data_IF_939147816351
#
_entry.id   IF_939147816351
#
_cell.length_a   1.000
_cell.length_b   1.000
_cell.length_c   1.000
_cell.angle_alpha   90.00
_cell.angle_beta   90.00
_cell.angle_gamma   90.00
#
_symmetry.space_group_name_H-M   'P 1'
#
loop_
_entity.id
_entity.type
_entity.pdbx_description
1 polymer ?
#
# COMPACT_ATOMS: atom_id res chain seq x y z
N UNK A 1 9.06 28.72 -5.64
CA UNK A 1 9.57 27.23 -5.20
C UNK A 1 8.32 26.35 -4.90
N UNK A 2 7.86 26.70 -4.28
CA UNK A 2 7.16 25.79 -2.95
C UNK A 2 6.04 25.26 -3.84
N UNK A 3 5.62 25.53 -4.87
CA UNK A 3 4.29 24.94 -5.92
C UNK A 3 5.25 23.86 -6.76
N UNK A 4 6.41 23.76 -6.82
CA UNK A 4 6.77 22.39 -7.74
C UNK A 4 6.91 21.00 -6.98
N UNK A 5 7.23 21.51 -5.93
CA UNK A 5 7.28 20.18 -4.39
C UNK A 5 6.18 19.38 -4.16
N UNK A 6 4.95 20.45 -4.42
CA UNK A 6 3.90 19.57 -3.80
C UNK A 6 3.34 19.14 -5.69
N UNK A 7 3.45 19.62 -6.41
CA UNK A 7 3.17 18.50 -7.52
C UNK A 7 4.61 17.23 -7.45
N UNK A 8 5.60 17.51 -7.32
CA UNK A 8 6.31 16.57 -6.85
C UNK A 8 5.89 15.07 -6.48
N UNK A 9 5.09 15.93 -5.08
CA UNK A 9 4.30 14.80 -3.77
C UNK A 9 3.13 13.87 -4.49
N UNK A 10 2.43 15.05 -6.09
CA UNK A 10 1.35 14.40 -6.82
C UNK A 10 1.75 13.79 -7.06
N UNK A 11 2.79 13.55 -8.23
CA UNK A 11 3.72 12.94 -8.68
C UNK A 11 3.84 11.71 -8.19
N UNK A 12 4.66 11.51 -7.17
CA UNK A 12 5.39 10.10 -6.20
C UNK A 12 3.85 9.65 -6.12
N UNK A 13 2.30 9.69 -6.02
CA UNK A 13 1.52 9.05 -5.53
C UNK A 13 1.17 8.33 -7.42
N UNK A 14 1.38 9.15 -8.45
CA UNK A 14 0.82 9.17 -9.58
C UNK A 14 2.09 8.40 -10.08
N UNK A 15 3.28 8.32 -9.40
CA UNK A 15 4.67 8.17 -10.11
C UNK A 15 4.94 6.67 -9.50
N UNK A 16 4.30 6.60 -8.47
CA UNK A 16 3.57 5.13 -8.04
C UNK A 16 2.91 4.23 -9.01
N UNK A 17 2.41 5.45 -9.80
CA UNK A 17 1.14 4.99 -11.12
C UNK A 17 1.78 4.85 -12.63
N UNK A 18 2.93 5.45 -12.54
CA UNK A 18 3.51 5.83 -13.94
C UNK A 18 5.03 5.54 -13.91
N UNK A 19 5.71 4.92 -12.93
CA UNK A 19 7.50 4.38 -13.27
C UNK A 19 7.43 3.50 -14.31
N UNK A 20 6.23 2.40 -15.03
CA UNK A 20 6.66 1.46 -15.70
C UNK A 20 6.21 1.56 -17.41
N UNK A 21 7.48 2.40 -17.98
CA UNK A 21 7.48 2.29 -19.36
C UNK A 21 8.59 1.45 -19.85
N UNK A 22 9.02 0.25 -20.15
CA UNK A 22 10.08 -0.52 -20.76
C UNK A 22 9.70 -1.81 -21.16
N UNK A 23 9.47 -2.40 -21.91
CA UNK A 23 10.02 -3.94 -22.18
C UNK A 23 8.96 -4.92 -22.18
N UNK A 24 8.32 -5.66 -22.67
CA UNK A 24 7.90 -6.88 -23.00
C UNK A 24 8.41 -8.15 -23.11
N UNK A 25 7.80 -9.18 -22.72
CA UNK A 25 8.13 -10.05 -23.58
C UNK A 25 7.09 -11.34 -22.47
N UNK A 26 6.43 -12.30 -23.26
CA UNK A 26 5.32 -13.23 -22.92
C UNK A 26 5.39 -14.50 -21.81
N UNK A 27 4.90 -14.44 -20.53
CA UNK A 27 4.44 -15.91 -19.70
C UNK A 27 2.75 -15.43 -19.61
N UNK A 28 2.36 -16.94 -19.26
CA UNK A 28 0.86 -17.45 -19.02
C UNK A 28 0.59 -16.77 -17.31
N UNK A 29 -0.85 -16.54 -17.66
CA UNK A 29 -1.36 -16.13 -16.06
C UNK A 29 -1.39 -16.97 -15.07
N UNK A 30 -0.99 -17.22 -13.81
CA UNK A 30 -1.00 -17.74 -12.87
C UNK A 30 -2.51 -17.11 -11.90
N UNK A 31 -3.60 -17.92 -11.82
CA UNK A 31 -4.58 -17.57 -11.51
C UNK A 31 -4.10 -17.46 -9.72
N UNK A 32 -4.29 -16.34 -8.88
CA UNK A 32 -4.00 -15.99 -7.79
C UNK A 32 -5.66 -16.29 -7.28
N UNK A 33 -5.73 -16.73 -6.68
CA UNK A 33 -7.10 -17.34 -6.03
C UNK A 33 -6.85 -17.22 -4.55
N UNK A 34 -6.47 -16.18 -3.65
CA UNK A 34 -6.14 -17.02 -2.02
C UNK A 34 -6.91 -15.20 -1.42
N UNK A 35 -7.93 -14.98 -1.77
CA UNK A 35 -8.61 -13.70 -1.10
C UNK A 35 -9.55 -14.48 0.00
N UNK A 36 -9.30 -13.42 1.02
CA UNK A 36 -9.80 -14.31 2.13
C UNK A 36 -11.04 -14.11 2.20
N UNK A 37 -11.58 -15.86 2.65
CA UNK A 37 -13.35 -16.14 2.13
C UNK A 37 -13.75 -16.00 3.30
N UNK A 38 -15.24 -14.77 3.19
CA UNK A 38 -15.98 -14.37 4.18
C UNK A 38 -16.74 -15.41 3.71
N UNK A 39 -18.04 -15.85 5.64
CA UNK A 39 -18.71 -16.35 5.96
C UNK A 39 -19.90 -15.66 6.74
N UNK A 40 -21.40 -15.72 5.74
CA UNK A 40 -22.24 -14.80 6.86
C UNK A 40 -22.35 -15.55 8.20
N UNK A 41 -22.20 -14.29 9.03
CA UNK A 41 -22.31 -14.75 10.68
C UNK A 41 -23.84 -15.11 11.04
N UNK A 42 -24.06 -16.12 12.19
CA UNK A 42 -25.39 -16.35 12.11
C UNK A 42 -26.29 -15.42 13.03
N UNK A 43 -25.35 -14.30 13.89
CA UNK A 43 -26.20 -13.34 14.03
C UNK A 43 -25.67 -11.84 13.14
N UNK A 44 -26.85 -11.06 12.48
CA UNK A 44 -26.88 -10.61 11.82
C UNK A 44 -27.93 -9.32 12.45
N UNK A 45 -27.75 -8.91 13.81
CA UNK A 45 -27.73 -7.64 14.42
C UNK A 45 -27.32 -6.69 14.03
N UNK A 46 -27.81 -5.25 12.93
CA UNK A 46 -26.78 -4.10 13.00
C UNK A 46 -26.25 -3.49 13.87
N UNK A 47 -25.54 -3.06 13.57
CA UNK A 47 -24.26 -1.87 14.82
C UNK A 47 -25.36 -0.71 14.89
N UNK A 48 -25.70 -0.05 15.98
CA UNK A 48 -26.18 1.14 15.79
C UNK A 48 -25.31 2.27 15.09
N UNK A 49 -25.33 3.48 14.99
CA UNK A 49 -24.71 4.69 14.24
C UNK A 49 -23.60 4.90 14.92
N UNK A 50 -23.62 4.87 16.25
CA UNK A 50 -22.72 5.14 17.42
C UNK A 50 -21.57 3.65 17.24
N UNK A 51 -21.86 3.06 17.23
CA UNK A 51 -21.65 1.56 17.40
C UNK A 51 -20.66 1.28 16.11
N UNK A 52 -20.75 1.84 14.96
CA UNK A 52 -20.31 1.99 13.35
C UNK A 52 -19.05 3.09 13.81
N UNK A 53 -19.29 4.30 14.51
CA UNK A 53 -18.69 5.15 14.42
C UNK A 53 -17.11 5.01 15.57
N UNK A 54 -17.72 4.46 16.74
CA UNK A 54 -16.55 4.08 17.24
C UNK A 54 -16.12 3.12 16.95
N UNK A 55 -16.45 1.85 16.48
CA UNK A 55 -15.41 1.16 15.50
C UNK A 55 -14.60 1.54 14.81
N UNK A 56 -14.84 2.56 13.54
CA UNK A 56 -14.27 3.49 12.97
C UNK A 56 -13.10 3.88 13.31
N UNK A 57 -13.44 4.22 14.37
CA UNK A 57 -12.48 5.70 15.12
C UNK A 57 -11.43 4.58 15.70
N UNK A 58 -11.35 3.64 15.97
CA UNK A 58 -10.81 2.27 16.41
C UNK A 58 -9.92 1.91 15.20
N UNK A 59 -10.60 1.52 14.46
CA UNK A 59 -9.73 1.16 13.41
C UNK A 59 -8.83 2.25 13.10
N UNK A 60 -9.34 3.48 12.40
CA UNK A 60 -8.08 4.52 12.26
C UNK A 60 -6.71 4.67 13.25
N UNK A 61 -7.12 4.85 14.47
CA UNK A 61 -6.22 5.08 15.50
C UNK A 61 -5.63 3.79 15.26
N UNK A 62 -5.50 2.27 15.13
CA UNK A 62 -4.75 0.95 14.39
C UNK A 62 -4.43 1.25 13.23
N UNK A 63 -5.01 1.58 12.07
CA UNK A 63 -4.37 2.53 11.14
C UNK A 63 -3.00 2.84 11.17
N UNK A 64 -2.74 4.01 12.10
CA UNK A 64 -1.85 4.99 11.96
C UNK A 64 -0.87 4.22 12.79
N UNK A 65 -1.19 2.98 13.89
CA UNK A 65 0.03 2.97 14.21
C UNK A 65 0.71 1.89 13.85
N UNK A 66 0.26 0.66 12.58
CA UNK A 66 0.47 0.18 11.60
C UNK A 66 1.17 0.76 10.29
N UNK A 67 0.60 2.08 10.28
CA UNK A 67 1.56 2.38 8.86
C UNK A 67 2.86 2.96 9.80
N UNK A 68 3.09 3.53 10.86
CA UNK A 68 4.38 3.51 11.42
C UNK A 68 5.01 2.51 11.67
N UNK A 69 4.61 1.36 12.24
CA UNK A 69 5.00 -0.17 12.49
C UNK A 69 5.75 -0.43 10.98
N UNK A 70 5.27 -0.28 9.60
CA UNK A 70 5.67 -1.27 8.77
C UNK A 70 7.27 -0.73 7.94
N UNK A 71 7.40 0.51 8.59
CA UNK A 71 8.99 0.68 8.35
C UNK A 71 10.01 -0.10 8.71
N UNK A 72 9.47 -0.77 10.11
CA UNK A 72 10.41 -1.80 11.17
C UNK A 72 10.36 -2.69 10.32
N UNK A 73 9.56 -3.08 9.19
CA UNK A 73 9.74 -4.91 8.83
C UNK A 73 10.31 -5.11 7.48
N UNK A 74 10.90 -6.10 7.65
CA UNK A 74 10.81 -6.84 6.59
C UNK A 74 10.09 -7.52 6.09
N UNK A 75 9.77 -7.68 4.15
CA UNK A 75 8.98 -8.41 3.80
C UNK A 75 8.88 -8.39 2.29
N UNK A 76 8.51 -9.89 1.74
CA UNK A 76 8.64 -9.49 0.37
C UNK A 76 7.40 -9.59 -0.39
N UNK A 77 7.75 -8.42 -1.53
CA UNK A 77 6.75 -8.01 -2.02
C UNK A 77 6.53 -8.62 -3.70
N UNK A 78 5.32 -9.28 -4.23
CA UNK A 78 5.68 -10.24 -5.41
C UNK A 78 4.94 -8.67 -6.23
N UNK A 79 5.15 -8.45 -7.53
CA UNK A 79 4.65 -6.94 -8.11
C UNK A 79 4.07 -7.41 -9.65
N UNK A 80 3.28 -7.71 -10.11
CA UNK A 80 2.73 -7.80 -11.12
C UNK A 80 2.12 -6.33 -12.04
N UNK A 81 2.20 -5.85 -13.33
CA UNK A 81 1.57 -5.04 -13.73
C UNK A 81 0.85 -5.56 -15.24
N UNK A 82 0.27 -5.12 -15.34
CA UNK A 82 -0.58 -5.52 -17.12
C UNK A 82 -0.93 -4.05 -17.56
N UNK A 83 -0.71 -3.95 -18.82
CA UNK A 83 -0.98 -2.59 -19.55
C UNK A 83 -2.67 -3.19 -20.59
N UNK A 84 -3.48 -2.53 -20.14
CA UNK A 84 -4.47 -2.80 -20.90
C UNK A 84 -5.61 -3.39 -19.67
N UNK A 85 -5.51 -3.33 -18.37
CA UNK A 85 -6.12 -3.98 -17.42
C UNK A 85 -6.67 -5.45 -17.19
N UNK A 86 -7.21 -5.99 -16.92
CA UNK A 86 -7.32 -7.59 -16.11
C UNK A 86 -6.90 -8.75 -17.33
N UNK A 87 -7.37 -8.80 -18.46
CA UNK A 87 -6.69 -8.99 -19.76
C UNK A 87 -6.37 -8.47 -20.28
N UNK A 88 -5.04 -7.46 -19.39
CA UNK A 88 -4.16 -6.88 -20.75
C UNK A 88 -2.34 -8.02 -20.40
N UNK A 89 -1.55 -7.13 -20.93
CA UNK A 89 0.07 -8.04 -21.01
C UNK A 89 0.41 -7.75 -20.00
N UNK A 90 0.79 -8.67 -19.20
CA UNK A 90 2.19 -8.35 -18.19
C UNK A 90 3.39 -7.57 -18.86
N UNK A 91 3.73 -6.64 -18.00
CA UNK A 91 4.73 -5.42 -18.46
C UNK A 91 5.60 -5.87 -17.74
N UNK A 92 5.43 -6.52 -15.94
CA UNK A 92 6.34 -6.21 -15.36
C UNK A 92 5.44 -7.52 -14.06
N UNK A 93 6.34 -8.40 -13.61
CA UNK A 93 6.02 -9.83 -13.09
C UNK A 93 7.92 -9.80 -12.48
N UNK A 94 7.60 -8.95 -11.25
CA UNK A 94 8.93 -8.83 -10.36
C UNK A 94 8.70 -8.94 -8.72
N UNK A 95 9.55 -9.88 -8.12
CA UNK A 95 9.81 -10.05 -6.78
C UNK A 95 10.75 -9.15 -5.73
N UNK A 96 10.41 -8.75 -4.83
CA UNK A 96 11.79 -7.99 -4.33
C UNK A 96 11.30 -8.09 -2.66
N UNK A 97 12.71 -8.20 -2.44
CA UNK A 97 12.99 -8.00 -0.48
C UNK A 97 12.65 -6.47 -0.05
N UNK A 98 12.04 -6.24 0.57
CA UNK A 98 11.46 -5.01 0.68
C UNK A 98 12.14 -4.86 2.46
N UNK A 99 13.15 -3.98 2.74
CA UNK A 99 13.98 -3.97 3.79
C UNK A 99 13.72 -2.53 4.41
N UNK A 100 13.84 -2.12 6.05
CA UNK A 100 13.79 -1.23 6.50
C UNK A 100 15.36 -0.32 6.54
N UNK A 101 15.13 1.09 6.20
CA UNK A 101 16.01 1.99 6.35
C UNK A 101 16.59 2.99 7.51
N UNK A 102 15.19 2.24 8.85
CA UNK A 102 15.52 3.41 9.98
C UNK A 102 14.97 5.02 8.92
N UNK A 103 14.54 5.21 8.39
CA UNK A 103 13.84 6.72 7.89
C UNK A 103 12.82 6.05 6.22
N UNK A 104 12.11 5.19 6.06
CA UNK A 104 10.83 4.17 5.90
C UNK A 104 12.02 2.73 5.03
N UNK A 105 12.12 2.20 3.70
CA UNK A 105 12.31 1.31 3.12
C UNK A 105 13.03 1.35 1.69
N UNK A 106 13.50 0.34 1.17
CA UNK A 106 13.81 0.14 0.07
C UNK A 106 13.91 -1.22 -1.07
N UNK A 107 13.64 -1.00 -1.87
CA UNK A 107 13.29 -2.26 -2.71
C UNK A 107 14.58 -3.35 -3.48
N UNK A 108 14.43 -4.18 -2.76
CA UNK A 108 15.68 -4.86 -3.48
C UNK A 108 15.42 -6.05 -4.52
N UNK A 109 15.69 -6.30 -6.01
CA UNK A 109 15.26 -7.11 -6.85
C UNK A 109 15.73 -8.41 -6.47
N UNK A 110 15.02 -9.18 -6.50
CA UNK A 110 14.88 -10.73 -5.93
C UNK A 110 14.85 -11.65 -7.06
N UNK A 111 13.97 -11.27 -7.75
CA UNK A 111 13.17 -12.07 -9.25
C UNK A 111 12.79 -10.84 -10.00
N UNK A 112 12.89 -11.40 -11.84
CA UNK A 112 12.57 -10.88 -12.57
C UNK A 112 11.87 -11.99 -13.60
N UNK A 113 10.75 -11.60 -13.58
CA UNK A 113 10.63 -13.13 -14.72
C UNK A 113 10.84 -12.79 -16.00
N UNK A 114 11.53 -11.30 -16.84
CA UNK A 114 11.64 -11.16 -18.24
C UNK A 114 13.39 -11.17 -18.02
N UNK A 115 14.00 -10.95 -17.19
CA UNK A 115 15.65 -10.99 -17.18
C UNK A 115 15.99 -11.20 -15.98
N UNK A 116 16.96 -12.43 -15.38
CA UNK A 116 17.61 -13.12 -14.49
C UNK A 116 18.51 -12.00 -13.99
N UNK A 117 17.84 -11.98 -12.51
CA UNK A 117 18.97 -11.10 -11.54
C UNK A 117 20.24 -11.88 -10.96
N UNK A 118 21.03 -11.30 -11.47
CA UNK A 118 22.49 -11.35 -11.22
C UNK A 118 23.16 -11.20 -9.30
N UNK A 119 23.65 -12.66 -9.19
CA UNK A 119 24.39 -12.13 -8.06
C UNK A 119 25.02 -10.67 -7.51
N UNK A 120 25.69 -10.70 -8.75
CA UNK A 120 26.24 -9.10 -8.44
C UNK A 120 25.27 -7.56 -7.84
N UNK A 121 24.35 -7.93 -9.06
CA UNK A 121 23.33 -6.50 -8.74
C UNK A 121 22.68 -7.04 -7.13
N UNK A 122 21.92 -8.27 -6.95
CA UNK A 122 22.19 -7.84 -5.54
C UNK A 122 22.61 -7.93 -4.06
N UNK A 123 24.23 -8.43 -4.57
CA UNK A 123 25.28 -8.02 -3.96
C UNK A 123 25.16 -6.75 -3.82
N UNK A 124 25.31 -5.67 -4.55
CA UNK A 124 25.26 -4.64 -4.82
C UNK A 124 23.93 -3.69 -3.69
N UNK A 125 23.18 -4.56 -4.24
CA UNK A 125 21.90 -3.50 -3.68
C UNK A 125 22.17 -3.63 -2.23
N UNK A 126 22.10 -4.91 -1.25
CA UNK A 126 22.44 -5.34 -0.36
C UNK A 126 23.91 -4.29 0.56
N UNK A 127 25.11 -3.78 -0.17
CA UNK A 127 25.83 -3.04 -0.18
C UNK A 127 25.81 -1.55 0.20
N UNK A 128 24.59 -1.15 -0.32
CA UNK A 128 23.39 0.00 -0.83
C UNK A 128 22.80 0.26 0.48
N UNK A 129 22.18 -1.04 1.00
CA UNK A 129 21.11 -1.09 2.12
C UNK A 129 22.02 -1.08 3.53
N UNK A 130 23.43 -1.51 3.18
CA UNK A 130 24.12 -1.48 4.81
C UNK A 130 24.62 -0.05 4.60
N UNK A 131 24.79 0.80 3.40
CA UNK A 131 25.55 1.60 3.49
C UNK A 131 24.18 3.17 4.34
N UNK A 132 23.39 2.64 3.90
CA UNK A 132 22.10 3.46 4.42
C UNK A 132 21.72 3.26 5.46
N UNK A 133 22.32 2.54 6.03
CA UNK A 133 21.76 1.99 7.38
C UNK A 133 22.95 2.05 8.65
N UNK A 134 24.22 2.41 8.10
CA UNK A 134 25.61 2.92 8.72
C UNK A 134 25.31 4.67 8.88
N UNK A 135 24.28 5.08 8.28
CA UNK A 135 24.06 6.79 8.44
C UNK A 135 23.17 6.90 9.52
N UNK A 136 21.88 5.80 9.39
CA UNK A 136 20.43 5.46 10.15
C UNK A 136 20.60 5.22 11.32
N UNK A 137 22.73 4.95 12.19
CA UNK A 137 22.65 4.73 13.50
C UNK A 137 23.20 5.63 13.82
N UNK A 138 23.07 6.89 13.05
CA UNK A 138 23.63 7.89 13.62
C UNK A 138 22.70 8.91 13.95
N UNK A 139 21.84 9.20 14.64
CA UNK A 139 20.24 9.95 14.66
C UNK A 139 20.45 11.13 13.97
N UNK A 140 22.17 11.85 14.75
CA UNK A 140 22.26 13.55 14.73
C UNK A 140 23.28 13.85 13.22
N UNK A 141 23.49 12.54 12.05
CA UNK A 141 23.55 12.73 10.82
C UNK A 141 22.43 13.49 10.13
N UNK A 142 23.30 14.80 9.44
CA UNK A 142 22.46 15.71 8.77
C UNK A 142 21.30 14.92 7.83
N UNK A 143 22.01 13.49 7.00
CA UNK A 143 21.28 13.16 5.78
C UNK A 143 20.16 12.25 6.96
N UNK A 144 20.19 11.73 7.71
CA UNK A 144 19.16 10.90 8.47
C UNK A 144 18.12 11.99 9.18
N UNK A 145 18.65 13.15 9.55
CA UNK A 145 17.88 14.22 9.93
C UNK A 145 16.85 14.39 8.96
N UNK A 146 17.55 14.57 7.42
CA UNK A 146 16.73 14.97 6.25
C UNK A 146 16.11 13.81 5.88
N UNK A 147 16.39 12.67 6.00
CA UNK A 147 15.51 11.25 5.60
C UNK A 147 14.47 11.60 5.93
N UNK A 148 14.67 11.33 8.15
CA UNK A 148 13.43 10.93 9.12
C UNK A 148 12.62 12.57 8.83
N UNK A 149 12.41 13.59 8.30
CA UNK A 149 12.03 14.60 8.26
C UNK A 149 11.11 14.57 6.86
N UNK A 150 11.42 13.70 5.97
CA UNK A 150 11.13 13.43 5.06
C UNK A 150 9.51 12.08 4.89
N UNK A 151 10.19 11.20 6.11
CA UNK A 151 9.30 10.43 6.32
C UNK A 151 8.17 10.61 6.88
N UNK A 152 8.52 11.60 8.22
CA UNK A 152 6.76 12.18 9.33
C UNK A 152 6.55 12.56 8.23
N UNK A 153 7.32 13.33 6.79
CA UNK A 153 5.94 13.85 6.08
C UNK A 153 5.27 13.90 5.77
N UNK A 154 6.07 11.94 5.32
CA UNK A 154 5.09 11.18 4.27
C UNK A 154 3.95 10.25 5.12
N UNK A 155 3.86 10.14 6.46
CA UNK A 155 2.87 9.76 7.37
C UNK A 155 2.30 10.41 7.94
N UNK A 156 2.20 11.88 7.99
CA UNK A 156 1.38 12.81 8.43
C UNK A 156 0.30 13.28 7.24
N UNK A 157 1.29 13.02 5.78
CA UNK A 157 0.28 13.14 4.78
C UNK A 157 -0.91 12.01 4.59
N UNK A 158 -0.50 10.70 4.96
CA UNK A 158 -1.20 9.84 5.13
C UNK A 158 -2.24 9.86 6.22
N UNK A 159 -1.62 10.04 7.20
CA UNK A 159 -2.45 9.99 8.66
C UNK A 159 -3.85 11.18 8.19
N UNK A 160 -3.37 12.45 7.63
CA UNK A 160 -4.51 13.28 7.19
C UNK A 160 -5.54 13.07 6.01
N UNK A 161 -5.12 11.69 5.26
CA UNK A 161 -6.02 11.24 4.36
C UNK A 161 -6.60 10.35 5.41
N UNK A 162 -6.06 9.42 5.99
CA UNK A 162 -7.25 8.70 6.98
C UNK A 162 -8.31 9.16 7.48
N UNK A 163 -7.74 10.00 7.87
CA UNK A 163 -8.32 11.19 9.36
C UNK A 163 -9.62 11.36 8.57
N UNK A 164 -9.46 11.73 7.10
CA UNK A 164 -10.35 12.75 6.26
C UNK A 164 -11.90 11.82 6.15
N UNK A 165 -11.83 10.20 6.29
CA UNK A 165 -12.79 9.62 6.00
C UNK A 165 -14.01 10.18 6.61
N UNK A 166 -13.86 10.55 7.84
CA UNK A 166 -15.41 10.81 8.61
C UNK A 166 -15.79 11.91 8.50
N UNK A 167 -15.11 12.92 7.36
CA UNK A 167 -15.52 13.68 6.82
C UNK A 167 -16.27 13.90 5.21
N UNK A 168 -15.55 13.13 5.05
CA UNK A 168 -15.76 12.39 2.99
C UNK A 168 -16.63 12.06 3.07
N UNK A 169 -16.65 10.59 4.39
CA UNK A 169 -17.71 9.67 4.06
C UNK A 169 -18.90 9.63 5.15
N UNK A 170 -20.23 8.96 4.69
CA UNK A 170 -21.22 8.36 5.33
C UNK A 170 -21.59 7.06 5.50
N UNK A 171 -21.23 6.35 6.57
CA UNK A 171 -20.87 5.34 7.00
C UNK A 171 -22.06 4.27 7.21
N UNK A 172 -22.36 3.23 7.07
CA UNK A 172 -23.47 2.07 7.38
C UNK A 172 -23.37 1.24 7.09
N UNK A 173 -23.82 0.33 8.23
CA UNK A 173 -23.89 -1.17 8.43
C UNK A 173 -24.27 -2.00 7.25
N UNK A 174 -23.87 -2.88 6.92
CA UNK A 174 -24.17 -4.10 6.04
C UNK A 174 -24.54 -5.17 6.50
N UNK A 175 -23.68 -5.54 6.63
CA UNK A 175 -23.61 -7.65 7.46
C UNK A 175 -22.55 -8.08 8.40
N UNK A 176 -22.38 -8.72 8.93
CA UNK A 176 -21.46 -9.33 9.50
C UNK A 176 -21.06 -10.81 8.91
N UNK A 177 -19.77 -10.99 8.91
CA UNK A 177 -19.31 -12.00 8.64
C UNK A 177 -18.06 -12.94 9.62
N UNK A 178 -18.20 -14.42 8.95
CA UNK A 178 -16.69 -14.60 10.00
C UNK A 178 -15.61 -14.68 8.81
N UNK A 179 -14.36 -14.88 9.47
CA UNK A 179 -13.33 -14.82 8.68
C UNK A 179 -12.23 -15.60 10.12
N UNK A 180 -12.19 -16.96 9.77
CA UNK A 180 -11.26 -17.66 10.71
C UNK A 180 -11.94 -17.97 12.35
N UNK A 181 -12.93 -18.13 11.94
CA UNK A 181 -13.78 -17.95 13.63
C UNK A 181 -13.64 -16.25 14.32
N UNK A 182 -13.23 -15.32 13.38
CA UNK A 182 -13.59 -14.09 13.97
C UNK A 182 -14.39 -13.40 13.58
N UNK A 183 -14.98 -12.58 14.14
CA UNK A 183 -16.01 -11.49 13.72
C UNK A 183 -15.80 -10.69 12.95
N UNK A 184 -16.25 -10.33 11.71
CA UNK A 184 -16.07 -9.13 10.98
C UNK A 184 -16.77 -7.92 10.63
N UNK A 185 -16.77 -6.89 10.73
CA UNK A 185 -18.31 -6.10 10.66
C UNK A 185 -18.21 -5.45 9.11
N UNK A 186 -18.89 -5.51 8.23
CA UNK A 186 -18.61 -4.97 6.74
C UNK A 186 -19.41 -3.85 7.13
N UNK A 187 -19.00 -2.27 6.52
CA UNK A 187 -19.53 -1.02 6.27
C UNK A 187 -19.28 -1.11 5.45
N UNK A 188 -20.29 -0.12 4.61
CA UNK A 188 -20.57 0.93 3.68
C UNK A 188 -20.27 2.05 3.71
N UNK A 189 -19.54 2.78 2.47
CA UNK A 189 -18.67 4.31 2.49
C UNK A 189 -19.26 4.46 1.56
N UNK A 190 -20.03 5.77 1.97
CA UNK A 190 -20.80 6.02 0.55
C UNK A 190 -20.33 8.16 0.47
N UNK A 191 -19.65 9.00 -0.36
CA UNK A 191 -19.23 9.96 -0.24
C UNK A 191 -20.35 11.09 0.53
N UNK A 192 -19.96 11.33 1.18
CA UNK A 192 -20.65 12.66 2.11
C UNK A 192 -20.88 13.77 1.15
N UNK A 193 -22.68 14.02 0.98
CA UNK A 193 -22.78 15.51 0.05
C UNK A 193 -22.50 16.36 1.17
N UNK A 194 -22.02 16.54 2.23
CA UNK A 194 -21.77 17.70 3.54
C UNK A 194 -20.13 18.26 3.02
N UNK A 195 -19.70 17.05 2.73
CA UNK A 195 -18.03 17.38 2.24
C UNK A 195 -17.72 18.42 1.45
N UNK A 196 -16.61 19.47 2.22
CA UNK A 196 -16.54 20.36 1.57
C UNK A 196 -14.90 20.20 1.24
N UNK A 197 -14.68 19.93 0.01
CA UNK A 197 -13.67 20.09 -0.78
C UNK A 197 -12.28 21.01 -0.28
N UNK A 198 -10.92 20.48 0.25
CA UNK A 198 -10.19 21.41 0.66
C UNK A 198 -9.37 21.86 -0.10
N UNK A 199 -8.79 21.07 -1.77
CA UNK A 199 -7.81 21.87 -2.47
C UNK A 199 -7.01 20.25 -1.99
N UNK A 200 -7.39 19.49 -1.85
CA UNK A 200 -5.91 18.50 -0.59
C UNK A 200 -6.27 16.93 -1.45
N UNK A 201 -5.61 16.12 -1.34
CA UNK A 201 -5.60 14.63 -1.58
C UNK A 201 -6.55 14.22 -0.86
N UNK A 202 -6.84 14.58 0.11
CA UNK A 202 -8.32 13.98 0.76
C UNK A 202 -9.74 14.45 0.02
N UNK A 203 -10.03 15.32 -0.82
CA UNK A 203 -10.97 15.49 -2.00
C UNK A 203 -11.27 14.29 -2.98
N UNK A 204 -10.32 13.93 -2.87
CA UNK A 204 -10.31 11.97 -3.57
C UNK A 204 -11.09 10.98 -3.21
N UNK A 205 -11.27 11.03 -2.08
CA UNK A 205 -12.08 10.55 -1.54
C UNK A 205 -13.64 10.74 -1.97
N UNK A 206 -13.84 11.75 -1.80
CA UNK A 206 -15.57 12.06 -2.30
C UNK A 206 -15.45 11.48 -4.27
N UNK A 207 -14.79 10.88 -4.52
CA UNK A 207 -14.89 10.36 -6.04
C UNK A 207 -14.79 8.92 -5.78
N UNK A 208 -14.97 7.99 -5.11
CA UNK A 208 -14.68 6.42 -4.99
C UNK A 208 -15.89 6.47 -3.60
N UNK A 209 -16.26 5.35 -3.52
CA UNK A 209 -17.21 4.51 -2.53
C UNK A 209 -16.67 3.08 -2.54
N UNK A 210 -16.57 3.05 -1.29
CA UNK A 210 -16.01 1.85 -0.72
C UNK A 210 -16.89 0.87 0.49
N UNK A 211 -16.48 -1.06 0.43
CA UNK A 211 -16.92 -1.48 0.98
C UNK A 211 -15.54 -1.65 2.08
N UNK A 212 -15.36 -1.79 3.59
CA UNK A 212 -14.57 -1.97 4.19
C UNK A 212 -14.92 -3.58 5.44
N UNK A 213 -14.19 -4.31 5.24
CA UNK A 213 -14.24 -5.05 6.07
C UNK A 213 -13.45 -4.61 7.23
N UNK A 214 -14.23 -4.91 8.64
CA UNK A 214 -13.08 -4.32 10.11
C UNK A 214 -13.50 -5.73 10.87
N UNK A 215 -12.59 -6.32 11.79
CA UNK A 215 -12.28 -7.02 12.71
C UNK A 215 -13.51 -6.51 14.04
N UNK A 216 -13.76 -7.06 14.56
CA UNK A 216 -14.85 -6.18 15.17
C UNK A 216 -13.91 -6.10 16.99
N UNK A 217 -13.40 -7.24 17.19
CA UNK A 217 -11.88 -7.20 18.17
C UNK A 217 -11.24 -6.89 18.38
N UNK A 218 -10.17 -6.56 17.10
CA UNK A 218 -9.41 -5.95 17.07
C UNK A 218 -9.50 -4.61 16.56
N UNK A 219 -10.33 -4.32 15.83
CA UNK A 219 -10.69 -2.95 15.33
C UNK A 219 -9.17 -3.06 13.96
N UNK A 220 -9.18 -3.95 13.49
CA UNK A 220 -8.57 -3.74 12.48
C UNK A 220 -9.14 -4.00 11.28
N UNK A 221 -8.43 -3.19 9.93
CA UNK A 221 -9.44 -3.20 8.35
C UNK A 221 -8.41 -4.52 8.18
N UNK A 222 -9.09 -5.66 7.63
CA UNK A 222 -9.18 -6.62 7.09
C UNK A 222 -9.11 -6.50 5.37
N UNK A 223 -9.98 -5.62 4.87
CA UNK A 223 -10.40 -5.71 4.02
C UNK A 223 -10.89 -4.59 3.49
N UNK A 224 -10.63 -3.44 2.41
CA UNK A 224 -10.90 -2.67 1.56
C UNK A 224 -11.24 -3.03 0.10
N UNK A 225 -12.57 -2.49 -0.47
CA UNK A 225 -13.02 -2.52 -1.81
C UNK A 225 -13.16 -1.22 -1.61
N UNK A 226 -12.71 -0.66 -3.15
CA UNK A 226 -12.69 1.03 -3.86
C UNK A 226 -13.20 1.00 -4.64
N UNK A 227 -14.47 1.73 -5.35
CA UNK A 227 -14.70 1.86 -6.65
C UNK A 227 -14.41 3.16 -7.23
N UNK A 228 -13.92 3.70 -8.22
CA UNK A 228 -14.39 5.29 -8.83
C UNK A 228 -15.57 5.58 -9.03
N UNK A 229 -16.54 6.42 -8.66
CA UNK A 229 -17.52 6.72 -8.77
C UNK A 229 -17.77 7.90 -9.66
N UNK A 230 -16.88 8.82 -9.89
CA UNK A 230 -16.23 9.92 -10.61
C UNK A 230 -14.90 10.03 -11.02
N UNK A 231 -14.88 10.59 -12.56
CA UNK A 231 -13.75 10.95 -12.56
C UNK A 231 -12.88 11.92 -11.78
N UNK A 232 -11.87 11.33 -11.77
CA UNK A 232 -10.62 12.36 -10.94
C UNK A 232 -9.47 13.02 -11.48
N UNK A 233 -9.31 14.55 -11.46
CA UNK A 233 -9.08 15.41 -12.35
C UNK A 233 -7.36 15.98 -11.65
N UNK A 234 -6.83 15.57 -12.05
CA UNK A 234 -5.19 16.35 -11.86
C UNK A 234 -4.58 17.25 -12.56
N UNK A 235 -4.51 17.86 -11.46
CA UNK A 235 -3.97 19.48 -12.15
C UNK A 235 -5.34 20.03 -13.37
N UNK A 236 -6.34 20.10 -12.59
CA UNK A 236 -7.77 20.84 -13.49
C UNK A 236 -7.41 20.28 -14.58
N UNK A 237 -7.41 18.63 -14.82
CA UNK A 237 -7.16 17.68 -15.81
C UNK A 237 -6.43 17.88 -16.80
N UNK A 238 -5.08 18.80 -16.74
CA UNK A 238 -4.34 19.23 -17.71
C UNK A 238 -3.16 18.30 -17.79
N UNK A 239 -2.84 17.96 -16.16
CA UNK A 239 -1.96 16.84 -15.63
C UNK A 239 -2.37 15.32 -16.24
N UNK A 240 -3.37 15.13 -15.83
CA UNK A 240 -4.10 14.01 -16.00
C UNK A 240 -5.35 13.83 -15.37
N UNK A 241 -6.08 12.26 -15.70
CA UNK A 241 -7.29 12.42 -15.71
C UNK A 241 -7.69 10.75 -15.19
N UNK A 242 -7.93 10.23 -14.13
CA UNK A 242 -8.28 8.93 -13.64
C UNK A 242 -10.29 8.53 -14.27
N UNK A 243 -10.29 7.85 -14.77
CA UNK A 243 -11.69 7.69 -14.99
C UNK A 243 -12.98 6.80 -14.29
N UNK A 244 -13.90 7.09 -13.87
CA UNK A 244 -14.96 6.19 -13.35
C UNK A 244 -14.81 5.09 -13.77
N UNK A 245 -15.14 4.19 -12.36
CA UNK A 245 -15.50 2.49 -12.85
C UNK A 245 -14.00 1.89 -12.53
N UNK A 246 -12.61 2.71 -12.33
CA UNK A 246 -11.54 2.14 -11.76
C UNK A 246 -11.86 1.54 -9.80
N UNK A 247 -11.41 0.54 -9.94
CA UNK A 247 -11.12 -0.50 -8.58
C UNK A 247 -9.94 -0.32 -7.83
N UNK A 248 -10.39 -0.72 -6.76
CA UNK A 248 -8.79 -0.59 -5.43
C UNK A 248 -9.20 -1.54 -4.71
N UNK A 249 -8.23 -2.49 -4.51
CA UNK A 249 -8.71 -3.78 -3.19
C UNK A 249 -7.45 -3.31 -2.50
N UNK A 250 -7.49 -3.28 -1.34
CA UNK A 250 -6.45 -3.84 -0.09
C UNK A 250 -6.97 -4.44 0.61
N UNK A 251 -5.92 -5.87 1.30
CA UNK A 251 -6.25 -7.10 2.09
C UNK A 251 -4.60 -6.66 3.24
N UNK A 252 -5.48 -7.18 4.41
CA UNK A 252 -3.99 -6.66 5.44
C UNK A 252 -4.85 -8.44 6.63
N UNK A 253 -3.11 -8.38 7.22
CA UNK A 253 -3.21 -9.62 8.18
C UNK A 253 -2.15 -9.14 9.68
N UNK A 254 -2.52 -9.98 9.98
CA UNK A 254 -1.93 -10.01 11.61
C UNK A 254 -0.22 -10.06 11.22
N UNK A 255 0.70 -9.33 11.24
CA UNK A 255 1.85 -9.83 10.79
C UNK A 255 2.75 -9.76 11.86
N UNK A 256 2.55 -9.74 12.88
CA UNK A 256 3.01 -9.34 14.07
C UNK A 256 2.23 -8.83 15.26
N UNK A 257 1.91 -9.65 16.74
CA UNK A 257 0.98 -9.52 17.73
C UNK A 257 0.37 -8.13 17.69
N UNK A 258 -0.63 -8.10 17.58
CA UNK A 258 -1.52 -6.56 17.71
C UNK A 258 -0.62 -5.49 16.30
N UNK A 259 -0.34 -6.17 15.24
CA UNK A 259 0.35 -5.39 14.45
C UNK A 259 0.18 -5.82 13.04
N UNK A 260 -1.07 -5.17 12.40
CA UNK A 260 -1.72 -5.80 11.06
C UNK A 260 -1.14 -5.06 10.06
N UNK A 261 -0.79 -5.81 8.54
CA UNK A 261 0.25 -5.19 7.60
C UNK A 261 -0.79 -5.26 6.27
N UNK A 262 -0.46 -4.88 5.47
CA UNK A 262 -0.77 -5.30 4.35
C UNK A 262 -0.32 -6.51 3.36
N UNK A 263 -1.01 -7.55 3.15
CA UNK A 263 -0.97 -8.46 2.11
C UNK A 263 -1.40 -8.47 0.72
N UNK A 264 -2.04 -7.94 0.15
CA UNK A 264 -2.76 -7.36 -1.25
C UNK A 264 -2.92 -5.95 -1.26
N UNK A 265 -2.30 -5.68 -2.19
CA UNK A 265 -2.77 -4.50 -3.43
C UNK A 265 -3.26 -4.58 -4.61
N UNK A 266 -3.84 -4.12 -5.18
CA UNK A 266 -4.62 -4.19 -6.12
C UNK A 266 -4.97 -3.14 -6.70
N UNK A 267 -5.11 -2.79 -7.90
CA UNK A 267 -5.65 -1.44 -8.75
C UNK A 267 -5.86 -1.87 -10.09
N UNK A 268 -7.10 -1.54 -10.91
CA UNK A 268 -7.51 -1.55 -12.32
C UNK A 268 -8.19 -0.28 -12.78
N UNK A 269 -6.79 0.33 -13.41
CA UNK A 269 -7.22 2.07 -13.42
C UNK A 269 -7.74 2.35 -14.78
N UNK A 270 -8.20 2.99 -15.31
CA UNK A 270 -8.31 3.39 -16.68
C UNK A 270 -8.29 5.07 -16.68
N UNK A 271 -7.75 6.00 -17.75
CA UNK A 271 -7.12 7.45 -17.09
C UNK A 271 -6.62 8.10 -18.78
N UNK A 272 -6.01 9.10 -18.65
CA UNK A 272 -5.32 9.56 -19.43
C UNK A 272 -3.98 10.43 -18.93
N UNK A 273 -2.94 10.18 -18.79
CA UNK A 273 -1.92 11.31 -18.59
C UNK A 273 -1.82 12.28 -19.54
N UNK A 274 -1.45 13.68 -19.25
CA UNK A 274 -1.50 14.49 -20.49
C UNK A 274 -2.78 14.11 -21.90
N UNK A 275 -2.44 13.80 -22.74
CA UNK A 275 -2.86 13.47 -23.65
C UNK A 275 -2.82 11.82 -23.89
N UNK A 276 -2.50 11.19 -23.21
CA UNK A 276 -1.86 10.07 -23.79
C UNK A 276 -3.07 9.20 -22.87
N UNK A 277 -3.65 8.02 -23.47
CA UNK A 277 -4.46 7.13 -22.54
C UNK A 277 -3.51 5.95 -22.16
N UNK A 278 -4.21 5.41 -20.58
CA UNK A 278 -3.65 4.36 -20.01
C UNK A 278 -5.04 3.67 -19.65
N UNK A 279 -4.76 2.32 -19.43
CA UNK A 279 -5.39 1.49 -18.69
C UNK A 279 -4.47 0.46 -17.91
N UNK A 280 -4.56 -0.02 -17.13
CA UNK A 280 -3.63 -0.92 -16.12
C UNK A 280 -4.15 -1.41 -15.06
N UNK A 281 -4.28 -2.91 -14.87
CA UNK A 281 -4.00 -3.37 -13.27
C UNK A 281 -2.93 -3.72 -12.81
N UNK A 282 -2.63 -3.35 -11.44
CA UNK A 282 -1.34 -3.59 -10.51
C UNK A 282 -2.05 -4.63 -9.17
N UNK A 283 -1.13 -5.51 -9.09
CA UNK A 283 -1.36 -6.38 -8.22
C UNK A 283 0.08 -6.38 -7.35
N UNK A 284 -0.06 -5.95 -6.33
CA UNK A 284 1.10 -6.14 -5.17
C UNK A 284 0.72 -7.36 -3.79
N UNK A 285 1.36 -8.57 -4.30
CA UNK A 285 0.98 -9.26 -2.93
C UNK A 285 2.27 -9.16 -1.72
N UNK A 286 2.10 -8.82 -0.63
CA UNK A 286 3.33 -8.97 0.33
C UNK A 286 3.35 -10.28 1.66
N UNK A 287 4.11 -10.81 1.82
CA UNK A 287 4.68 -11.76 2.48
C UNK A 287 5.44 -11.79 3.17
N UNK A 288 6.00 -12.59 4.43
CA UNK A 288 6.83 -13.57 4.96
C UNK A 288 7.37 -12.09 5.83
N UNK A 289 6.25 -11.78 6.59
CA UNK A 289 6.52 -9.93 7.15
C UNK A 289 7.84 -10.62 8.37
N UNK A 290 8.88 -9.68 8.79
CA UNK A 290 9.54 -10.19 9.69
C UNK A 290 10.07 -8.83 10.37
N UNK A 291 10.07 -8.55 12.01
CA UNK A 291 10.39 -7.47 12.38
C UNK A 291 11.89 -7.37 12.60
N UNK A 292 12.48 -5.80 12.38
CA UNK A 292 14.01 -6.28 11.99
C UNK A 292 14.21 -5.13 13.14
N UNK A 293 13.31 -4.06 13.56
CA UNK A 293 12.90 -2.98 14.93
C UNK A 293 14.10 -2.22 14.32
N UNK A 294 15.19 -1.55 15.15
CA UNK A 294 15.66 -0.92 15.37
C UNK A 294 16.72 -1.01 13.87
N UNK A 295 17.39 0.21 13.40
CA UNK A 295 18.40 0.70 12.44
C UNK A 295 19.77 -0.45 12.71
N UNK A 296 19.98 -0.32 14.15
CA UNK A 296 20.80 -1.06 14.59
C UNK A 296 21.01 -2.83 14.32
N UNK A 297 19.59 -3.00 14.57
CA UNK A 297 19.32 -4.41 14.23
C UNK A 297 18.80 -5.06 12.70
N UNK A 298 19.00 -4.20 12.15
CA UNK A 298 18.72 -4.26 10.56
C UNK A 298 20.33 -4.48 10.02
N UNK A 299 21.06 -3.29 10.41
CA UNK A 299 22.56 -3.11 10.05
C UNK A 299 23.16 -4.90 10.16
N UNK A 300 22.69 -5.13 11.82
CA UNK A 300 23.47 -6.68 12.29
C UNK A 300 22.72 -7.60 10.96
N UNK A 301 21.65 -7.32 10.00
CA UNK A 301 21.35 -8.36 9.47
C UNK A 301 22.17 -8.24 8.05
N UNK A 302 22.13 -6.77 7.40
CA UNK A 302 22.58 -6.75 6.35
C UNK A 302 23.91 -7.56 6.08
N UNK A 303 24.83 -6.67 7.01
CA UNK A 303 26.42 -7.44 7.40
C UNK A 303 26.03 -9.19 7.51
N UNK A 304 25.50 -9.78 7.97
CA UNK A 304 25.11 -10.90 8.43
C UNK A 304 25.07 -11.44 6.75
N UNK A 305 23.92 -10.71 5.62
CA UNK A 305 23.72 -11.18 4.47
C UNK A 305 24.87 -11.21 3.02
N UNK A 306 25.44 -9.83 3.85
CA UNK A 306 26.73 -9.50 2.90
C UNK A 306 27.83 -10.55 3.23
N UNK A 307 28.08 -11.05 3.70
CA UNK A 307 29.04 -11.99 4.74
C UNK A 307 29.23 -13.54 4.15
N UNK A 308 27.97 -13.43 3.98
CA UNK A 308 27.53 -14.90 3.70
C UNK A 308 27.19 -15.45 2.37
N UNK A 309 27.52 -14.32 1.61
CA UNK A 309 27.47 -14.55 -0.27
C UNK A 309 26.43 -14.99 -0.30
N UNK A 310 25.16 -15.15 0.31
CA UNK A 310 23.94 -16.18 0.08
C UNK A 310 22.97 -15.04 -0.42
N UNK A 311 22.64 -15.55 -2.15
CA UNK A 311 21.67 -15.68 -3.21
C UNK A 311 20.46 -15.65 -2.28
N UNK A 312 19.35 -14.51 -2.29
CA UNK A 312 18.51 -14.67 -1.85
C UNK A 312 17.11 -15.97 -2.42
N UNK A 313 17.63 -17.03 -1.32
CA UNK A 313 16.73 -17.86 -2.09
C UNK A 313 14.82 -18.32 -1.88
N UNK A 314 14.65 -17.06 -2.66
CA UNK A 314 13.06 -17.34 -2.90
C UNK A 314 12.47 -18.70 -3.10
N UNK A 315 12.59 -19.48 -1.49
CA UNK A 315 11.50 -20.83 -1.67
C UNK A 315 9.98 -20.49 -2.05
N UNK A 316 9.45 -21.59 -2.97
CA UNK A 316 8.45 -20.67 -3.16
C UNK A 316 7.15 -21.07 -2.26
#
# INVERSE_FOLDING_TARGET
MSRLLQIASLLALAALLLAAFAAARRSAPRQFDSSPQFTPAPDQTPLAPAEVHDLVTRAIANQHRDDAALDSFERVEHHIERNGGSDGRITEDKTYRVVPTGSGNIKILVKDSSTPVSAANYQHDLTTWQSILNVAVHPNDPRQVSALAKQQKKLKDRAHLVDSAFDAYTMTWLERDLLNGRIIEKLHFEPSPRYVQQGNMADWLVHARATVWIDAQAAEVVRIEAEIIRDISIGAGILGKVYKGGHFVLEQAEAAPGVWEPTLYEYDLSGRKFLFPFKMREVTEASRYRFLGTPDKALAVARKDLSSGAAFVSDP
#
